data_IF_836254774383
#
_entry.id   IF_836254774383
#
_cell.length_a   1.000
_cell.length_b   1.000
_cell.length_c   1.000
_cell.angle_alpha   90.00
_cell.angle_beta   90.00
_cell.angle_gamma   90.00
#
_symmetry.space_group_name_H-M   'P 1'
#
loop_
_entity.id
_entity.type
_entity.pdbx_description
1 polymer ?
#
# COMPACT_ATOMS: atom_id res chain seq x y z
N UNK A 1 -21.42 13.22 16.66
CA UNK A 1 -20.27 13.09 15.17
C UNK A 1 -19.03 14.41 16.40
N UNK A 2 -19.99 15.53 16.95
CA UNK A 2 -19.01 16.82 17.35
C UNK A 2 -17.76 16.28 18.53
N UNK A 3 -18.14 15.23 19.13
CA UNK A 3 -17.01 15.34 20.24
C UNK A 3 -15.94 14.29 19.72
N UNK A 4 -15.59 13.64 18.65
CA UNK A 4 -14.66 13.16 18.11
C UNK A 4 -13.47 13.56 17.49
N UNK A 5 -14.12 14.87 16.62
CA UNK A 5 -13.23 15.89 16.05
C UNK A 5 -12.35 16.37 17.07
N UNK A 6 -13.58 16.67 17.83
CA UNK A 6 -12.32 17.44 19.24
C UNK A 6 -11.31 16.87 19.68
N UNK A 7 -11.45 15.33 19.86
CA UNK A 7 -10.71 14.47 20.41
C UNK A 7 -9.20 14.54 19.57
N UNK A 8 -9.60 14.28 18.28
CA UNK A 8 -8.82 14.15 16.98
C UNK A 8 -7.52 15.17 17.28
N UNK A 9 -8.56 16.45 17.25
CA UNK A 9 -8.04 17.77 17.59
C UNK A 9 -6.98 17.80 18.46
N UNK A 10 -6.94 17.64 19.66
CA UNK A 10 -6.65 17.59 20.66
C UNK A 10 -5.32 16.82 20.80
N UNK A 11 -5.24 15.44 20.26
CA UNK A 11 -4.42 14.30 20.06
C UNK A 11 -3.75 15.10 19.07
N UNK A 12 -4.36 15.46 18.19
CA UNK A 12 -2.79 15.91 17.28
C UNK A 12 -1.98 17.03 18.02
N UNK A 13 -2.83 17.85 18.33
CA UNK A 13 -2.11 19.21 19.23
C UNK A 13 -1.29 18.78 20.40
N UNK A 14 -1.69 17.49 20.98
CA UNK A 14 -0.77 16.83 22.13
C UNK A 14 0.73 15.99 21.50
N UNK A 15 0.33 15.93 19.82
CA UNK A 15 1.78 14.68 19.53
C UNK A 15 0.83 13.17 20.10
N UNK A 16 0.08 13.31 19.77
CA UNK A 16 -0.54 11.71 20.17
C UNK A 16 -1.36 11.11 18.93
N UNK A 17 -0.13 11.00 18.26
CA UNK A 17 -0.35 10.29 16.30
C UNK A 17 -0.84 8.49 16.97
N UNK A 18 -1.43 9.04 15.99
CA UNK A 18 -1.68 7.10 15.42
C UNK A 18 -0.34 6.66 15.61
N UNK A 19 -0.26 4.97 15.30
CA UNK A 19 0.98 3.94 15.72
C UNK A 19 1.08 3.04 14.60
N UNK A 20 1.58 2.94 13.94
CA UNK A 20 1.53 1.57 12.96
C UNK A 20 1.71 0.39 14.14
N UNK A 21 0.62 -0.66 13.81
CA UNK A 21 0.81 -1.72 14.25
C UNK A 21 0.97 -2.92 13.73
N UNK A 22 0.66 -2.96 12.46
CA UNK A 22 0.74 -3.97 11.40
C UNK A 22 1.34 -3.26 9.97
N UNK A 23 2.30 -4.09 9.06
CA UNK A 23 2.30 -3.43 7.64
C UNK A 23 3.25 -4.77 7.25
N UNK A 24 2.13 -5.02 6.37
CA UNK A 24 2.20 -6.30 4.98
C UNK A 24 2.61 -5.58 3.86
N UNK A 25 3.77 -5.81 3.48
CA UNK A 25 3.99 -5.59 1.62
C UNK A 25 3.49 -6.73 0.90
N UNK A 26 3.29 -6.40 -0.45
CA UNK A 26 2.52 -7.36 -1.41
C UNK A 26 3.12 -7.02 -2.64
N UNK A 27 3.66 -8.16 -3.23
CA UNK A 27 4.02 -7.65 -4.78
C UNK A 27 3.18 -8.57 -5.24
N UNK A 28 2.23 -7.70 -6.48
CA UNK A 28 1.19 -8.01 -7.13
C UNK A 28 1.77 -7.68 -8.86
N UNK A 29 1.21 -8.86 -9.78
CA UNK A 29 1.33 -8.35 -11.42
C UNK A 29 -0.04 -7.95 -11.52
N UNK A 30 -1.01 -8.14 -10.97
CA UNK A 30 -2.88 -7.62 -11.35
C UNK A 30 -3.19 -6.55 -10.65
N UNK A 31 -3.63 -5.64 -10.64
CA UNK A 31 -4.31 -4.31 -10.47
C UNK A 31 -5.55 -5.16 -10.10
N UNK A 32 -6.07 -6.06 -10.03
CA UNK A 32 -7.38 -6.15 -9.89
C UNK A 32 -7.26 -6.49 -7.94
N UNK A 33 -6.28 -7.19 -7.68
CA UNK A 33 -5.81 -7.49 -6.19
C UNK A 33 -5.58 -6.01 -5.41
N UNK A 34 -5.21 -5.00 -6.39
CA UNK A 34 -4.71 -3.82 -5.50
C UNK A 34 -6.62 -3.21 -5.68
N UNK A 35 -7.36 -3.12 -6.08
CA UNK A 35 -8.61 -2.75 -6.87
C UNK A 35 -9.63 -3.27 -5.37
N UNK A 36 -9.06 -4.28 -4.74
CA UNK A 36 -9.68 -5.02 -4.00
C UNK A 36 -9.54 -4.33 -2.42
N UNK A 37 -8.32 -3.98 -2.32
CA UNK A 37 -7.92 -2.95 -0.90
C UNK A 37 -8.22 -1.23 -1.21
N UNK A 38 -8.17 -1.26 -2.32
CA UNK A 38 -9.01 0.11 -2.56
C UNK A 38 -10.53 0.19 -2.70
N UNK A 39 -11.04 -0.41 -2.56
CA UNK A 39 -12.72 -0.44 -1.80
C UNK A 39 -12.98 -0.39 -0.35
N UNK A 40 -13.62 1.04 -0.40
CA UNK A 40 -13.70 1.68 0.72
C UNK A 40 -14.75 0.52 1.89
N UNK A 41 -15.66 -0.40 1.08
CA UNK A 41 -16.05 -1.42 1.71
C UNK A 41 -15.66 -2.57 2.45
N UNK A 42 -14.89 -2.75 1.73
CA UNK A 42 -13.98 -3.89 1.96
C UNK A 42 -12.93 -3.63 3.36
N UNK A 43 -12.19 -2.01 3.31
CA UNK A 43 -10.93 -1.53 4.08
C UNK A 43 -12.12 -1.38 5.32
N UNK A 44 -13.12 -1.17 5.41
CA UNK A 44 -14.26 -1.22 6.85
C UNK A 44 -14.73 -2.47 6.97
N UNK A 45 -14.96 -3.19 6.08
CA UNK A 45 -15.18 -4.50 6.81
C UNK A 45 -13.79 -5.52 7.81
N UNK A 46 -12.57 -5.35 7.40
CA UNK A 46 -11.28 -5.77 8.03
C UNK A 46 -11.16 -4.75 9.02
N UNK A 47 -11.48 -3.42 8.96
CA UNK A 47 -11.12 -2.66 10.23
C UNK A 47 -12.22 -3.37 11.37
N UNK A 48 -13.81 -3.49 11.12
CA UNK A 48 -14.34 -4.27 11.76
C UNK A 48 -13.84 -5.65 12.51
N UNK A 49 -13.84 -6.31 11.70
CA UNK A 49 -13.10 -7.59 11.81
C UNK A 49 -11.98 -7.19 12.93
N UNK A 50 -10.47 -6.58 12.20
CA UNK A 50 -9.78 -6.65 13.62
C UNK A 50 -10.08 -6.14 14.80
N UNK A 51 -10.76 -4.79 14.54
CA UNK A 51 -11.46 -4.32 15.88
C UNK A 51 -11.85 -5.25 16.57
N UNK A 52 -13.31 -6.09 16.58
CA UNK A 52 -13.59 -7.17 16.96
C UNK A 52 -12.70 -8.11 17.48
N UNK A 53 -11.99 -8.28 16.85
CA UNK A 53 -10.81 -9.69 17.46
C UNK A 53 -9.77 -8.86 18.67
N UNK A 54 -9.85 -7.31 18.51
CA UNK A 54 -9.06 -6.98 19.60
C UNK A 54 -9.72 -6.30 20.87
N UNK A 55 -10.89 -6.54 21.07
CA UNK A 55 -11.87 -6.03 21.85
C UNK A 55 -11.96 -4.37 21.81
N UNK A 56 -11.85 -3.79 20.95
CA UNK A 56 -11.78 -1.70 19.93
C UNK A 56 -12.82 -1.71 19.63
N UNK A 57 -13.35 -0.34 19.04
CA UNK A 57 -14.38 0.05 18.23
C UNK A 57 -14.16 -0.28 17.07
N UNK A 58 -14.33 -0.11 16.08
CA UNK A 58 -14.08 -0.41 14.36
C UNK A 58 -13.30 1.15 14.53
N UNK A 59 -13.81 2.60 14.89
CA UNK A 59 -13.23 3.76 14.76
C UNK A 59 -11.63 3.60 15.38
N UNK A 60 -11.49 2.93 16.80
CA UNK A 60 -9.93 3.30 17.10
C UNK A 60 -9.04 2.04 15.58
N UNK A 61 -9.52 1.18 14.81
CA UNK A 61 -8.58 0.70 13.59
C UNK A 61 -8.90 1.93 12.25
N UNK A 62 -7.62 1.50 11.99
CA UNK A 62 -7.29 2.30 10.52
C UNK A 62 -6.83 2.22 9.78
N UNK A 63 -7.19 1.48 8.59
CA UNK A 63 -6.45 0.94 7.23
C UNK A 63 -6.27 2.15 6.59
N UNK A 64 -4.29 2.03 5.93
CA UNK A 64 -4.11 2.74 4.92
C UNK A 64 -3.40 1.74 3.83
N UNK A 65 -3.91 2.07 2.52
CA UNK A 65 -3.23 1.15 1.35
C UNK A 65 -2.74 2.15 0.76
N UNK A 66 -1.23 2.50 0.91
CA UNK A 66 -0.78 3.17 -0.30
C UNK A 66 -0.65 2.42 -1.46
N UNK A 67 -0.94 3.13 -2.55
CA UNK A 67 -0.36 2.17 -3.69
C UNK A 67 0.73 2.73 -4.27
N UNK A 68 1.62 2.21 -4.44
CA UNK A 68 3.18 3.44 -5.04
C UNK A 68 3.37 1.91 -6.05
N UNK A 69 3.83 2.77 -7.16
CA UNK A 69 4.24 2.09 -8.47
C UNK A 69 5.67 2.08 -8.29
N UNK A 70 6.48 0.72 -8.46
CA UNK A 70 7.82 0.50 -8.24
C UNK A 70 8.72 1.42 -8.79
N UNK A 71 8.27 1.60 -9.13
CA UNK A 71 9.57 2.53 -10.15
C UNK A 71 8.82 4.33 -9.73
N UNK A 72 9.81 5.48 -9.76
CA UNK A 72 9.30 6.75 -9.36
C UNK A 72 9.01 7.18 -10.62
N UNK A 73 7.27 7.71 -10.98
CA UNK A 73 6.71 8.22 -11.67
C UNK A 73 6.88 9.61 -11.75
N UNK A 74 7.65 10.94 -12.04
CA UNK A 74 7.16 11.72 -12.37
C UNK A 74 6.02 12.16 -13.31
N UNK A 75 4.62 12.70 -12.82
CA UNK A 75 3.45 12.50 -13.16
C UNK A 75 3.39 13.78 -13.98
N UNK A 76 4.00 14.01 -14.98
CA UNK A 76 4.51 14.98 -15.82
C UNK A 76 3.72 14.94 -17.21
N UNK A 77 3.75 13.64 -17.71
CA UNK A 77 3.67 13.51 -18.66
C UNK A 77 2.59 11.50 -18.88
N UNK A 78 1.28 11.52 -19.40
CA UNK A 78 0.76 9.90 -19.19
C UNK A 78 1.30 9.09 -20.65
N UNK A 79 2.89 9.39 -20.00
CA UNK A 79 3.70 8.24 -20.76
C UNK A 79 4.18 7.25 -19.69
N UNK A 80 3.76 6.02 -19.91
CA UNK A 80 4.02 4.91 -19.27
C UNK A 80 6.00 4.55 -19.59
N UNK A 81 6.41 4.79 -18.69
CA UNK A 81 8.11 4.70 -18.72
C UNK A 81 8.29 3.37 -19.72
N UNK A 82 7.36 2.44 -19.24
CA UNK A 82 7.69 1.02 -20.52
C UNK A 82 7.42 1.09 -21.60
N UNK A 83 6.94 2.27 -21.95
CA UNK A 83 6.34 2.48 -23.29
C UNK A 83 7.26 3.29 -24.06
N UNK A 84 8.31 3.87 -22.99
CA UNK A 84 9.79 4.18 -24.06
C UNK A 84 10.21 3.62 -25.35
N UNK A 85 9.89 4.22 -26.42
CA UNK A 85 10.27 3.46 -28.14
C UNK A 85 11.83 3.34 -27.85
N UNK A 86 12.30 2.44 -28.12
CA UNK A 86 13.80 2.18 -28.57
C UNK A 86 13.88 1.89 -29.83
N UNK A 87 15.00 2.43 -30.41
CA UNK A 87 14.79 1.93 -32.06
C UNK A 87 16.02 1.40 -32.03
N UNK A 88 16.22 0.01 -32.72
CA UNK A 88 17.23 -0.60 -33.64
C UNK A 88 17.22 -0.42 -34.81
N UNK A 89 18.31 -0.42 -35.66
CA UNK A 89 18.43 -1.27 -36.92
C UNK A 89 18.80 -2.01 -37.08
N UNK A 90 18.16 -2.78 -38.20
CA UNK A 90 17.89 -4.18 -38.69
C UNK A 90 19.32 -4.11 -39.34
N UNK A 91 19.66 -5.55 -39.99
CA UNK A 91 20.65 -5.76 -40.54
C UNK A 91 20.46 -5.18 -41.99
N UNK A 92 19.10 -4.95 -42.02
CA UNK A 92 18.62 -4.53 -43.75
C UNK A 92 18.83 -2.90 -43.75
N UNK A 93 19.13 -2.13 -42.47
CA UNK A 93 19.24 -0.48 -42.16
C UNK A 93 17.67 0.16 -41.51
N UNK A 94 16.75 -1.18 -41.94
CA UNK A 94 15.40 -0.30 -41.59
C UNK A 94 15.24 -0.20 -40.13
N UNK A 95 14.62 0.91 -39.35
CA UNK A 95 14.48 1.33 -38.14
C UNK A 95 12.84 0.68 -37.61
N UNK A 96 13.68 -0.65 -36.31
CA UNK A 96 12.06 -0.79 -36.03
C UNK A 96 12.34 -0.52 -34.53
N UNK A 97 11.00 0.02 -33.84
CA UNK A 97 10.72 0.44 -32.96
C UNK A 97 10.10 -0.80 -31.91
N UNK A 98 10.92 -0.85 -30.56
CA UNK A 98 10.16 -1.67 -29.85
C UNK A 98 10.00 -1.08 -28.49
N UNK A 99 8.78 -1.61 -27.22
CA UNK A 99 8.85 -0.78 -26.20
C UNK A 99 10.01 -1.19 -25.34
N UNK A 100 10.37 -0.65 -24.31
CA UNK A 100 11.85 -1.22 -23.67
C UNK A 100 11.08 -2.67 -22.74
N UNK A 101 9.75 -2.26 -22.47
CA UNK A 101 9.11 -3.57 -21.53
C UNK A 101 9.62 -5.00 -22.53
N UNK A 102 9.16 -4.70 -23.86
CA UNK A 102 9.03 -5.84 -24.30
C UNK A 102 10.33 -6.06 -24.87
N UNK A 103 12.18 -5.32 -24.79
CA UNK A 103 12.93 -5.97 -24.89
C UNK A 103 14.05 -6.32 -23.85
N UNK A 104 13.56 -6.16 -22.52
CA UNK A 104 14.00 -6.69 -21.25
C UNK A 104 13.00 -7.14 -19.93
N UNK A 105 13.05 -8.71 -19.86
CA UNK A 105 12.72 -9.01 -19.12
C UNK A 105 12.85 -8.58 -17.26
N UNK A 106 14.23 -7.93 -17.30
CA UNK A 106 14.52 -7.53 -15.84
C UNK A 106 13.34 -6.05 -15.23
N UNK A 107 13.16 -5.22 -17.11
CA UNK A 107 12.12 -3.73 -16.89
C UNK A 107 10.94 -4.69 -16.72
N UNK A 108 10.27 -5.73 -17.18
CA UNK A 108 8.71 -6.23 -17.36
C UNK A 108 9.10 -6.73 -15.41
N UNK A 109 9.84 -7.73 -14.93
CA UNK A 109 9.54 -7.47 -13.68
C UNK A 109 9.34 -6.67 -12.85
N UNK A 110 10.42 -5.60 -13.30
CA UNK A 110 10.14 -3.94 -12.25
C UNK A 110 8.68 -3.72 -11.94
N UNK A 111 7.56 -4.24 -13.32
CA UNK A 111 5.96 -3.85 -13.32
C UNK A 111 5.96 -4.38 -12.16
N UNK A 112 6.23 -5.03 -10.88
CA UNK A 112 5.25 -4.81 -9.90
C UNK A 112 5.06 -4.14 -8.96
N UNK A 113 3.69 -3.83 -8.56
CA UNK A 113 3.27 -2.62 -8.34
C UNK A 113 3.38 -3.39 -6.32
N UNK A 114 4.15 -2.60 -6.13
CA UNK A 114 4.46 -2.36 -4.58
C UNK A 114 3.33 -1.88 -3.26
N UNK A 115 2.34 -2.44 -3.55
CA UNK A 115 1.11 -2.31 -1.87
C UNK A 115 1.23 -2.67 -0.96
N UNK A 116 1.35 -1.75 0.23
CA UNK A 116 1.68 -1.80 1.27
C UNK A 116 0.18 -1.59 2.39
N UNK A 117 0.08 -2.79 3.05
CA UNK A 117 -1.07 -2.63 4.03
C UNK A 117 -0.53 -1.91 5.35
N UNK A 118 -0.94 -0.97 5.69
CA UNK A 118 -0.65 -0.48 7.32
C UNK A 118 -1.71 -0.28 7.77
N UNK A 119 -1.66 -0.75 9.32
CA UNK A 119 -2.86 -0.99 10.56
C UNK A 119 -2.53 0.32 11.06
N UNK A 120 -3.35 1.40 11.57
CA UNK A 120 -2.84 2.59 12.62
C UNK A 120 -4.09 2.24 13.41
N UNK A 121 -3.53 2.61 14.95
CA UNK A 121 -4.43 2.57 16.54
C UNK A 121 -3.27 3.41 17.26
N UNK A 122 -3.95 3.71 18.31
CA UNK A 122 -3.80 4.28 19.51
C UNK A 122 -2.21 3.61 20.02
N UNK A 123 -1.66 4.30 20.76
CA UNK A 123 -0.25 3.38 21.60
C UNK A 123 -0.41 2.17 22.30
N UNK A 124 -1.16 2.40 23.33
CA UNK A 124 -2.20 1.67 24.29
C UNK A 124 -2.72 0.02 23.64
N UNK A 125 -3.56 0.20 22.25
CA UNK A 125 -3.83 -0.75 21.20
C UNK A 125 -2.72 -1.28 20.88
N UNK A 126 -1.90 -1.11 20.24
CA UNK A 126 -0.68 -1.38 19.29
C UNK A 126 -0.48 -2.56 19.54
N UNK A 127 -0.59 -3.65 20.69
CA UNK A 127 -0.41 -5.00 20.62
C UNK A 127 -1.39 -5.71 20.19
N UNK A 128 -2.48 -5.30 20.61
CA UNK A 128 -3.85 -6.14 20.48
C UNK A 128 -4.14 -6.06 19.02
N UNK A 129 -4.11 -4.52 18.84
CA UNK A 129 -4.38 -4.67 17.17
C UNK A 129 -3.50 -4.99 16.30
N UNK A 130 -1.99 -5.57 16.53
CA UNK A 130 -1.53 -6.02 15.82
C UNK A 130 -1.45 -7.35 15.93
N UNK A 131 -1.86 -8.38 17.19
CA UNK A 131 -2.53 -10.01 17.36
C UNK A 131 -3.19 -9.68 15.92
N UNK A 132 -4.50 -8.92 16.41
CA UNK A 132 -5.58 -8.99 15.63
C UNK A 132 -5.35 -9.64 14.35
N UNK A 133 -4.54 -8.36 13.72
CA UNK A 133 -3.98 -7.96 12.41
C UNK A 133 -3.62 -9.13 11.45
N UNK A 134 -2.98 -10.00 12.56
CA UNK A 134 -1.81 -11.51 11.83
C UNK A 134 -3.20 -12.30 11.62
N UNK A 135 -3.98 -12.47 12.61
CA UNK A 135 -4.57 -13.19 12.57
C UNK A 135 -6.10 -13.24 11.51
N UNK A 136 -5.71 -12.12 11.15
CA UNK A 136 -7.33 -11.62 9.73
C UNK A 136 -6.42 -11.63 8.32
N UNK A 137 -4.98 -10.85 8.41
CA UNK A 137 -4.06 -10.63 7.08
C UNK A 137 -2.97 -11.93 7.00
N UNK A 138 -3.08 -12.54 8.17
CA UNK A 138 -1.45 -13.34 7.61
C UNK A 138 -0.29 -12.67 8.81
N UNK A 139 0.88 -13.44 8.62
CA UNK A 139 2.37 -13.14 9.41
C UNK A 139 2.75 -12.06 8.60
N UNK A 140 3.55 -10.72 8.64
CA UNK A 140 3.85 -10.26 8.20
C UNK A 140 5.72 -10.20 8.29
N UNK A 141 6.42 -9.87 7.30
CA UNK A 141 7.65 -10.40 7.76
C UNK A 141 8.43 -9.41 8.30
N UNK A 142 9.10 -9.73 9.49
CA UNK A 142 9.96 -8.78 10.52
C UNK A 142 10.85 -7.62 9.82
N UNK A 143 11.12 -7.68 8.86
CA UNK A 143 12.08 -6.54 8.36
C UNK A 143 11.09 -5.27 7.78
N UNK A 144 9.70 -5.37 8.39
CA UNK A 144 8.60 -4.24 7.56
C UNK A 144 8.25 -3.50 8.35
N UNK A 145 8.81 -3.60 9.88
CA UNK A 145 8.72 -2.52 11.44
C UNK A 145 9.67 -1.57 11.09
N UNK A 146 9.57 -0.42 10.55
CA UNK A 146 10.54 0.77 10.52
C UNK A 146 9.51 1.22 11.58
N UNK A 147 9.77 1.40 12.73
CA UNK A 147 9.47 2.07 14.12
C UNK A 147 9.82 3.56 13.49
N UNK A 148 9.43 4.39 13.58
CA UNK A 148 9.15 6.02 13.61
C UNK A 148 8.56 6.40 14.73
#
# INVERSE_FOLDING_TARGET
KHSRSKDVIRDLDNRRLLKCAYEKTFFVKDQLVTNIFNNESVRVQIEEEIAGKADLLPEDVTIDVPSLPSVPYHYAVDIEPMSIPIFHKTKTGEKISQKLGELSRIVDSLRVYLNIIRIYTKEECRERVRKASVDVLGEAPLSSLVSY
#
